data_IF_736529800845
#
_entry.id   IF_736529800845
#
_cell.length_a   1.000
_cell.length_b   1.000
_cell.length_c   1.000
_cell.angle_alpha   90.00
_cell.angle_beta   90.00
_cell.angle_gamma   90.00
#
_symmetry.space_group_name_H-M   'P 1'
#
loop_
_entity.id
_entity.type
_entity.pdbx_description
1 polymer ?
#
# COMPACT_ATOMS: atom_id res chain seq x y z
N UNK A 1 2.77 -4.67 -22.99
CA UNK A 1 1.88 -3.75 -22.68
C UNK A 1 1.28 -4.54 -21.27
N UNK A 2 1.17 -3.77 -19.87
CA UNK A 2 0.64 -3.92 -18.20
C UNK A 2 -0.94 -4.41 -18.97
N UNK A 3 -1.40 -5.15 -18.68
CA UNK A 3 -2.64 -5.31 -18.78
C UNK A 3 -3.22 -4.41 -17.95
N UNK A 4 -3.63 -3.21 -17.54
CA UNK A 4 -4.19 -2.48 -16.59
C UNK A 4 -4.96 -3.22 -15.75
N UNK A 5 -6.24 -3.77 -16.68
CA UNK A 5 -7.37 -4.61 -15.84
C UNK A 5 -6.64 -5.64 -15.27
N UNK A 6 -5.65 -6.37 -15.60
CA UNK A 6 -5.29 -7.97 -14.69
C UNK A 6 -4.90 -7.26 -12.99
N UNK A 7 -4.09 -5.68 -13.34
CA UNK A 7 -3.36 -5.38 -12.16
C UNK A 7 -4.37 -5.23 -10.56
N UNK A 8 -5.46 -4.60 -11.75
CA UNK A 8 -6.06 -4.12 -10.82
C UNK A 8 -7.34 -4.92 -10.20
N UNK A 9 -7.90 -5.53 -11.09
CA UNK A 9 -8.30 -6.62 -10.82
C UNK A 9 -7.28 -7.69 -10.09
N UNK A 10 -6.36 -8.30 -10.05
CA UNK A 10 -6.13 -9.05 -9.13
C UNK A 10 -5.20 -8.37 -7.86
N UNK A 11 -5.07 -7.35 -7.90
CA UNK A 11 -4.87 -6.53 -6.46
C UNK A 11 -6.31 -6.48 -5.57
N UNK A 12 -7.64 -6.04 -6.22
CA UNK A 12 -8.48 -6.50 -5.39
C UNK A 12 -9.10 -7.84 -5.05
N UNK A 13 -8.97 -8.76 -6.35
CA UNK A 13 -9.81 -10.17 -5.96
C UNK A 13 -8.62 -10.87 -5.03
N UNK A 14 -7.30 -10.78 -4.93
CA UNK A 14 -6.22 -10.83 -3.47
C UNK A 14 -7.05 -10.60 -2.11
N UNK A 15 -6.78 -8.91 -2.16
CA UNK A 15 -7.12 -7.93 -0.94
C UNK A 15 -8.61 -8.66 -0.72
N UNK A 16 -9.73 -8.97 -1.30
CA UNK A 16 -11.26 -9.27 -1.03
C UNK A 16 -10.91 -10.73 -0.29
N UNK A 17 -10.23 -11.69 -0.68
CA UNK A 17 -10.40 -13.15 0.10
C UNK A 17 -9.48 -13.14 0.81
N UNK A 18 -8.36 -11.94 0.94
CA UNK A 18 -7.84 -11.70 2.51
C UNK A 18 -8.40 -11.35 3.70
N UNK A 19 -9.16 -10.39 3.18
CA UNK A 19 -10.20 -9.34 3.89
C UNK A 19 -11.44 -10.22 4.48
N UNK A 20 -11.99 -11.06 3.82
CA UNK A 20 -12.76 -12.10 3.86
C UNK A 20 -12.54 -13.37 5.21
N UNK A 21 -11.37 -13.86 4.58
CA UNK A 21 -10.85 -15.05 5.71
C UNK A 21 -10.19 -14.13 6.88
N UNK A 22 -9.58 -13.01 7.26
CA UNK A 22 -9.12 -12.40 7.97
C UNK A 22 -10.21 -11.40 9.00
N UNK A 23 -11.53 -11.34 8.05
CA UNK A 23 -12.72 -10.72 9.32
C UNK A 23 -13.46 -11.92 9.18
N UNK A 24 -13.44 -13.17 8.63
CA UNK A 24 -14.42 -14.30 9.66
C UNK A 24 -13.28 -14.78 10.46
N UNK A 25 -11.96 -14.98 10.67
CA UNK A 25 -11.31 -15.39 11.57
C UNK A 25 -11.64 -14.11 13.03
N UNK A 26 -11.85 -12.97 12.93
CA UNK A 26 -11.73 -11.58 13.54
C UNK A 26 -13.29 -12.04 14.37
N UNK A 27 -14.39 -12.39 13.25
CA UNK A 27 -15.63 -12.72 14.19
C UNK A 27 -15.54 -13.75 15.05
N UNK A 28 -15.08 -14.88 14.58
CA UNK A 28 -14.47 -16.48 15.56
C UNK A 28 -13.85 -15.63 16.68
N UNK A 29 -12.83 -14.76 16.66
CA UNK A 29 -12.40 -14.51 18.03
C UNK A 29 -13.20 -13.83 18.69
N UNK A 30 -14.22 -12.76 18.63
CA UNK A 30 -14.61 -12.06 18.83
C UNK A 30 -16.58 -12.96 19.70
N UNK A 31 -16.85 -13.95 18.96
CA UNK A 31 -17.74 -14.42 18.88
C UNK A 31 -17.91 -15.79 19.69
N UNK A 32 -16.65 -16.57 19.19
CA UNK A 32 -16.39 -18.30 20.41
C UNK A 32 -15.21 -17.33 21.03
N UNK A 33 -14.35 -16.59 21.12
CA UNK A 33 -13.77 -16.53 22.43
C UNK A 33 -13.42 -15.44 22.79
N UNK A 34 -14.66 -14.53 23.19
CA UNK A 34 -14.25 -13.13 23.48
C UNK A 34 -13.80 -11.87 23.47
N UNK A 35 -13.03 -12.40 22.45
CA UNK A 35 -11.89 -11.34 22.35
C UNK A 35 -12.00 -10.02 21.86
N UNK A 36 -11.48 -8.83 21.74
CA UNK A 36 -12.19 -7.63 21.59
C UNK A 36 -12.42 -7.18 20.02
N UNK A 37 -12.96 -6.42 19.65
CA UNK A 37 -13.50 -6.53 18.12
C UNK A 37 -11.96 -5.57 17.34
N UNK A 38 -10.76 -5.63 17.88
CA UNK A 38 -9.10 -4.89 17.64
C UNK A 38 -8.41 -5.92 17.49
N UNK A 39 -8.53 -7.45 18.32
CA UNK A 39 -8.05 -8.42 18.22
C UNK A 39 -6.88 -8.50 17.17
N UNK A 40 -7.48 -8.75 16.04
CA UNK A 40 -7.07 -8.84 14.74
C UNK A 40 -6.94 -7.07 13.81
N UNK A 41 -5.40 -6.90 14.01
CA UNK A 41 -5.39 -5.48 13.42
C UNK A 41 -5.17 -5.38 12.22
N UNK A 42 -5.37 -6.53 11.52
CA UNK A 42 -5.08 -6.69 9.91
C UNK A 42 -6.18 -5.97 9.32
N UNK A 43 -7.45 -6.29 9.94
CA UNK A 43 -8.41 -5.48 9.02
C UNK A 43 -9.45 -4.58 10.40
N UNK A 44 -10.37 -3.96 9.85
CA UNK A 44 -10.67 -3.00 10.38
C UNK A 44 -12.71 -3.85 10.19
N UNK A 45 -13.62 -3.31 11.68
CA UNK A 45 -14.54 -3.31 11.86
C UNK A 45 -15.43 -2.36 11.09
N UNK A 46 -14.82 -0.75 11.16
CA UNK A 46 -14.94 0.45 10.57
C UNK A 46 -15.36 0.59 9.35
N UNK A 47 -16.67 0.32 8.83
CA UNK A 47 -16.83 0.55 7.49
C UNK A 47 -16.10 1.56 6.62
N UNK A 48 -15.55 2.70 6.96
CA UNK A 48 -15.22 3.37 6.45
C UNK A 48 -13.69 3.12 6.26
N UNK A 49 -13.27 2.73 7.30
CA UNK A 49 -11.68 2.22 6.95
C UNK A 49 -11.69 1.10 6.27
N UNK A 50 -12.74 -0.15 6.10
CA UNK A 50 -12.73 -1.13 5.49
C UNK A 50 -12.76 -0.48 3.85
N UNK A 51 -13.75 0.71 3.61
CA UNK A 51 -13.77 0.95 2.13
C UNK A 51 -12.63 1.77 1.76
N UNK A 52 -11.87 2.45 2.99
CA UNK A 52 -10.17 2.63 2.44
C UNK A 52 -9.55 1.85 2.39
N UNK A 53 -9.29 1.05 2.99
CA UNK A 53 -8.64 -0.52 2.52
C UNK A 53 -8.80 -0.80 1.27
N UNK A 54 -9.75 -1.04 0.75
CA UNK A 54 -10.56 -1.62 -0.69
C UNK A 54 -9.61 -0.21 -2.10
N UNK A 55 -9.76 1.29 -1.15
CA UNK A 55 -9.09 2.06 -2.34
C UNK A 55 -7.87 1.80 -2.69
N UNK A 56 -6.86 1.59 -0.86
CA UNK A 56 -5.56 1.62 -0.93
C UNK A 56 -5.04 0.49 -1.51
N UNK A 57 -5.75 -1.09 -1.60
CA UNK A 57 -5.43 -2.52 -2.30
C UNK A 57 -5.41 -1.83 -3.87
N UNK A 58 -6.50 -1.31 -4.11
CA UNK A 58 -6.78 -1.07 -5.79
C UNK A 58 -5.59 -0.13 -6.00
N UNK A 59 -5.39 0.89 -5.62
CA UNK A 59 -4.16 1.78 -6.13
C UNK A 59 -3.02 1.57 -5.71
N UNK A 60 -3.02 0.95 -4.73
CA UNK A 60 -1.13 0.45 -4.47
C UNK A 60 -0.95 -0.93 -5.97
N UNK A 61 -2.27 -1.59 -6.07
CA UNK A 61 -2.18 -2.64 -7.08
C UNK A 61 -1.99 -1.97 -9.10
N UNK A 62 -1.93 -0.85 -8.92
CA UNK A 62 -1.79 -0.17 -10.11
C UNK A 62 -0.34 0.98 -9.43
N UNK A 63 -0.05 1.15 -8.39
CA UNK A 63 1.23 2.10 -8.61
C UNK A 63 2.71 1.72 -9.13
N UNK A 64 3.09 0.45 -9.30
CA UNK A 64 4.55 0.04 -9.77
C UNK A 64 4.28 0.46 -11.21
N UNK A 65 3.25 0.86 -11.65
CA UNK A 65 3.30 0.98 -13.21
C UNK A 65 2.93 2.88 -13.46
N UNK A 66 3.26 3.66 -12.47
CA UNK A 66 3.48 5.33 -12.38
C UNK A 66 4.87 5.19 -13.10
N UNK A 67 5.66 4.56 -13.52
CA UNK A 67 6.79 4.98 -14.40
C UNK A 67 6.81 4.83 -15.49
N UNK A 68 5.14 4.47 -16.24
CA UNK A 68 4.93 3.96 -17.36
C UNK A 68 3.92 4.82 -17.83
N UNK A 69 4.06 5.36 -19.51
CA UNK A 69 2.61 5.98 -20.18
C UNK A 69 1.59 4.50 -20.29
N UNK A 70 1.04 4.84 -19.26
CA UNK A 70 -0.68 3.93 -18.79
C UNK A 70 -1.58 4.40 -18.19
N UNK A 71 -2.81 4.01 -17.92
CA UNK A 71 -4.27 4.50 -17.22
C UNK A 71 -3.42 4.86 -15.69
N UNK A 72 -2.85 3.55 -15.22
CA UNK A 72 -2.23 3.63 -13.44
C UNK A 72 -1.29 4.93 -13.27
N UNK A 73 -0.36 5.54 -14.19
CA UNK A 73 0.27 6.84 -14.67
C UNK A 73 -0.76 7.66 -14.51
N UNK A 74 -1.93 7.72 -15.32
CA UNK A 74 -2.77 9.37 -15.55
C UNK A 74 -3.47 9.44 -14.49
N UNK A 75 -3.87 8.17 -13.66
CA UNK A 75 -5.03 7.87 -12.39
C UNK A 75 -4.01 8.95 -11.25
N UNK A 76 -2.61 8.35 -11.33
CA UNK A 76 -1.88 8.95 -10.20
C UNK A 76 -1.35 10.42 -10.53
N UNK A 77 -1.09 10.76 -11.36
CA UNK A 77 -0.68 12.34 -11.74
C UNK A 77 -2.01 13.04 -11.49
N UNK A 78 -2.88 12.23 -11.62
CA UNK A 78 -4.01 13.61 -11.93
C UNK A 78 -4.35 13.45 -10.24
N UNK A 79 -4.36 12.77 -9.52
CA UNK A 79 -4.33 12.70 -7.73
C UNK A 79 -3.01 13.73 -7.31
N UNK A 80 -2.03 13.52 -7.93
CA UNK A 80 -1.07 14.19 -7.58
C UNK A 80 -1.23 15.86 -8.29
N UNK A 81 -1.61 16.24 -8.77
CA UNK A 81 -1.81 16.87 -9.45
C UNK A 81 -3.11 18.11 -8.72
N UNK A 82 -4.27 17.35 -8.60
CA UNK A 82 -5.39 17.99 -7.77
C UNK A 82 -4.83 18.05 -6.62
N UNK A 83 -4.05 16.84 -5.80
CA UNK A 83 -3.57 17.65 -4.31
C UNK A 83 -2.73 18.89 -4.14
N UNK A 84 -1.71 18.94 -5.42
CA UNK A 84 -1.41 19.66 -5.34
C UNK A 84 -1.41 21.43 -5.39
N UNK A 85 -2.51 21.37 -6.23
CA UNK A 85 -3.40 22.60 -6.23
C UNK A 85 -4.09 22.78 -5.12
N UNK A 86 -4.94 21.89 -4.35
CA UNK A 86 -5.41 22.04 -3.38
C UNK A 86 -4.12 22.90 -2.07
N UNK A 87 -3.11 22.60 -2.15
CA UNK A 87 -1.99 22.68 -0.91
C UNK A 87 -1.60 24.20 -1.94
N UNK A 88 -1.19 24.06 -2.66
CA UNK A 88 -1.00 25.82 -3.11
C UNK A 88 -2.11 26.50 -2.87
N UNK A 89 -3.23 26.18 -3.23
CA UNK A 89 -4.59 27.24 -2.79
C UNK A 89 -4.83 27.45 -1.20
N UNK A 90 -3.75 26.67 -0.41
CA UNK A 90 -4.22 26.85 1.15
C UNK A 90 -3.31 27.69 1.38
N UNK A 91 -1.70 27.78 0.68
CA UNK A 91 -0.95 28.32 0.90
C UNK A 91 0.23 27.64 1.94
N UNK A 92 -0.11 26.32 1.52
CA UNK A 92 1.03 25.46 1.70
C UNK A 92 2.37 25.19 0.79
N UNK A 93 2.59 26.24 0.12
CA UNK A 93 3.59 25.73 -0.80
C UNK A 93 4.72 25.38 -0.65
N UNK A 94 5.15 25.40 0.11
CA UNK A 94 6.75 24.73 0.47
C UNK A 94 6.23 22.64 0.88
N UNK A 95 5.36 22.71 1.18
CA UNK A 95 4.51 21.33 1.37
C UNK A 95 4.60 20.68 -0.40
N UNK A 96 3.88 21.67 -0.65
CA UNK A 96 3.88 21.56 -2.38
C UNK A 96 4.79 21.28 -3.58
N UNK A 97 5.71 22.22 -2.99
CA UNK A 97 6.57 22.01 -4.36
C UNK A 97 7.74 20.37 -3.40
N UNK A 98 7.60 20.06 -2.86
CA UNK A 98 8.23 18.68 -1.65
C UNK A 98 7.42 17.69 -2.57
N UNK A 99 6.00 17.63 -2.26
CA UNK A 99 4.93 17.29 -2.93
C UNK A 99 5.07 17.37 -4.43
N UNK A 100 5.46 17.75 -4.93
CA UNK A 100 5.62 18.01 -6.70
C UNK A 100 7.20 17.36 -7.34
N UNK A 101 8.31 17.87 -6.35
CA UNK A 101 9.32 16.95 -6.62
C UNK A 101 9.25 15.07 -6.44
N UNK A 102 8.95 14.93 -5.31
CA UNK A 102 8.47 13.73 -5.37
C UNK A 102 7.50 12.69 -5.96
N UNK A 103 6.34 13.44 -6.69
CA UNK A 103 5.86 13.12 -7.33
C UNK A 103 6.27 12.73 -8.83
N UNK A 104 7.12 13.34 -9.39
CA UNK A 104 7.93 12.96 -10.41
C UNK A 104 9.39 11.88 -10.32
N UNK A 105 9.49 11.48 -9.24
CA UNK A 105 10.34 10.57 -9.21
C UNK A 105 10.26 9.17 -9.84
N UNK A 106 9.22 8.86 -9.77
CA UNK A 106 9.04 7.84 -10.25
C UNK A 106 8.75 7.89 -12.32
N UNK A 107 9.09 9.28 -12.71
CA UNK A 107 9.34 9.08 -13.93
C UNK A 107 10.62 9.07 -13.85
N UNK A 108 11.51 9.39 -13.64
CA UNK A 108 13.05 9.80 -13.69
C UNK A 108 13.50 8.29 -13.62
N UNK A 109 12.86 7.41 -12.91
CA UNK A 109 13.65 5.64 -12.85
C UNK A 109 13.70 5.10 -14.27
N UNK A 110 13.97 4.11 -14.68
CA UNK A 110 14.04 3.40 -15.51
C UNK A 110 12.75 2.68 -15.25
N UNK A 111 11.94 2.04 -16.44
CA UNK A 111 10.55 1.01 -16.51
C UNK A 111 11.25 -0.15 -15.78
N UNK A 112 10.31 -0.50 -14.36
CA UNK A 112 10.81 -2.03 -13.83
C UNK A 112 11.86 -1.63 -13.24
N UNK A 113 12.11 -0.41 -12.47
CA UNK A 113 13.25 -0.29 -11.69
C UNK A 113 12.89 -0.05 -10.07
N UNK A 114 13.16 1.05 -9.47
CA UNK A 114 12.57 1.35 -7.73
C UNK A 114 10.82 0.60 -7.65
N UNK A 115 10.37 1.13 -9.04
CA UNK A 115 8.76 1.15 -8.49
C UNK A 115 8.37 -0.42 -8.37
N UNK A 116 9.31 -1.44 -9.45
CA UNK A 116 8.80 -2.44 -9.13
C UNK A 116 9.64 -3.53 -8.39
N UNK A 117 10.75 -2.62 -7.37
CA UNK A 117 11.53 -3.75 -6.55
C UNK A 117 10.93 -4.48 -5.42
N UNK A 118 10.69 -5.29 -4.57
CA UNK A 118 10.35 -5.85 -3.65
C UNK A 118 10.62 -5.12 -2.31
N UNK A 119 11.15 -3.93 -2.00
CA UNK A 119 11.63 -3.05 -1.17
C UNK A 119 10.73 -1.98 -0.70
N UNK A 120 10.62 -1.45 -1.99
CA UNK A 120 9.29 -0.81 -2.38
C UNK A 120 8.04 -1.36 -1.84
N UNK A 121 7.56 -2.73 -2.40
CA UNK A 121 6.28 -3.02 -2.07
C UNK A 121 6.16 -3.25 -0.28
N UNK A 122 7.56 -3.06 0.30
CA UNK A 122 7.28 -2.90 1.50
C UNK A 122 7.31 -1.23 2.22
N UNK A 123 8.26 -0.64 1.75
CA UNK A 123 8.80 0.45 2.45
C UNK A 123 7.10 1.39 1.98
N UNK A 124 6.83 1.38 0.62
CA UNK A 124 5.70 2.59 0.16
C UNK A 124 4.21 2.13 1.50
N UNK A 125 3.95 0.87 1.39
CA UNK A 125 2.68 0.98 1.96
C UNK A 125 2.91 1.68 3.61
N UNK A 126 4.20 1.06 4.13
CA UNK A 126 5.00 1.81 5.64
C UNK A 126 4.07 3.16 5.75
N UNK A 127 4.24 4.04 5.25
CA UNK A 127 3.49 5.49 5.22
C UNK A 127 2.49 5.48 5.90
N UNK A 128 1.40 4.04 5.55
CA UNK A 128 0.06 4.02 6.71
C UNK A 128 0.47 3.63 8.27
N UNK A 129 1.42 2.66 8.05
CA UNK A 129 2.18 3.07 10.09
C UNK A 129 2.54 4.05 10.51
N UNK A 130 3.20 5.23 9.85
CA UNK A 130 3.92 6.30 9.88
C UNK A 130 2.55 7.04 10.49
N UNK A 131 1.17 7.44 9.85
CA UNK A 131 0.12 8.16 9.37
C UNK A 131 -0.68 8.36 10.82
N UNK A 132 -0.49 7.32 11.73
CA UNK A 132 -0.76 7.46 12.88
C UNK A 132 -0.13 8.25 14.18
N UNK A 133 1.23 7.91 14.04
CA UNK A 133 2.24 8.47 14.75
C UNK A 133 2.32 9.58 14.26
N UNK A 134 2.36 10.26 13.53
CA UNK A 134 2.67 11.93 12.85
C UNK A 134 1.35 12.59 13.47
N UNK A 135 -0.05 12.24 13.64
CA UNK A 135 -1.26 12.68 14.15
C UNK A 135 -1.42 12.70 15.43
N UNK A 136 -1.15 11.63 16.14
CA UNK A 136 -1.17 11.53 17.22
C UNK A 136 0.74 11.55 18.35
N UNK A 137 1.36 12.20 17.49
CA UNK A 137 2.89 12.66 18.17
C UNK A 137 3.04 12.94 19.52
N UNK A 138 2.09 13.13 19.94
CA UNK A 138 2.30 14.19 21.54
C UNK A 138 1.57 12.48 22.26
N UNK A 139 1.17 11.74 22.00
CA UNK A 139 1.29 10.15 22.67
C UNK A 139 2.43 9.45 22.75
N UNK A 140 3.68 9.73 21.47
CA UNK A 140 4.04 9.23 21.01
C UNK A 140 5.53 8.74 22.19
N UNK A 141 5.57 8.01 22.87
CA UNK A 141 6.84 7.81 23.35
C UNK A 141 8.35 7.63 22.91
N UNK A 142 9.23 8.57 23.27
CA UNK A 142 10.26 9.01 22.33
C UNK A 142 11.57 8.27 23.25
N UNK A 143 11.08 7.98 23.96
CA UNK A 143 12.44 7.08 24.79
C UNK A 143 12.66 5.63 25.05
N UNK A 144 11.08 5.19 24.61
CA UNK A 144 10.82 3.46 24.32
C UNK A 144 10.12 3.76 23.11
N UNK A 145 10.76 3.17 21.81
CA UNK A 145 10.21 2.95 20.62
C UNK A 145 8.96 1.56 21.05
N UNK A 146 9.35 0.78 21.45
CA UNK A 146 8.32 -0.84 21.59
C UNK A 146 7.46 -0.84 23.20
N UNK A 147 7.31 0.81 23.34
CA UNK A 147 6.21 0.99 24.43
C UNK A 147 5.16 0.35 24.18
N UNK A 148 4.19 0.38 25.09
CA UNK A 148 3.04 -0.89 24.76
C UNK A 148 2.10 0.56 24.28
N UNK A 149 1.92 1.67 24.40
CA UNK A 149 1.33 2.90 23.79
C UNK A 149 1.75 3.08 21.92
N UNK A 150 2.98 2.97 21.86
CA UNK A 150 3.51 3.10 20.50
C UNK A 150 2.98 2.02 19.95
N UNK A 151 2.85 0.85 20.28
CA UNK A 151 2.52 -0.45 19.06
C UNK A 151 0.95 -0.12 19.09
N UNK A 152 0.15 0.22 19.92
CA UNK A 152 -1.03 0.78 19.93
C UNK A 152 -1.49 1.54 18.54
N UNK A 153 -0.87 3.00 18.39
CA UNK A 153 -0.80 3.68 17.81
C UNK A 153 -0.12 3.31 15.78
N UNK A 154 0.66 1.91 16.15
CA UNK A 154 1.29 1.26 15.05
C UNK A 154 0.15 0.13 14.44
N UNK A 155 -0.18 -0.17 15.49
CA UNK A 155 -1.48 -0.78 15.33
C UNK A 155 -2.54 -0.69 14.38
N UNK A 156 -3.17 0.40 14.73
CA UNK A 156 -4.05 1.98 13.78
C UNK A 156 -3.72 1.90 12.36
N UNK A 157 -2.14 1.72 12.08
CA UNK A 157 -1.70 1.53 10.87
C UNK A 157 -2.18 0.27 9.90
N UNK A 158 -2.01 -0.67 10.81
CA UNK A 158 -1.81 -2.34 10.36
C UNK A 158 -3.57 -2.65 9.14
N UNK A 159 -4.08 -2.25 9.42
CA UNK A 159 -5.49 -2.48 8.17
C UNK A 159 -5.02 -2.01 6.74
N UNK A 160 -4.47 -0.86 6.50
CA UNK A 160 -4.23 0.13 5.86
C UNK A 160 -2.80 -0.37 5.49
N UNK A 161 -1.64 -0.89 6.03
CA UNK A 161 -0.73 -1.31 5.56
C UNK A 161 -0.95 -2.36 4.99
N UNK A 162 -1.52 -3.31 5.46
CA UNK A 162 -1.56 -4.49 4.80
C UNK A 162 -2.77 -4.61 3.80
N UNK A 163 -3.62 -4.13 3.08
CA UNK A 163 -4.35 -3.28 1.90
C UNK A 163 -3.49 -3.27 1.11
N UNK A 164 -2.32 -2.16 1.32
CA UNK A 164 -1.14 -1.62 0.62
C UNK A 164 -0.21 -2.42 -0.25
N UNK A 165 -0.07 -3.47 1.02
CA UNK A 165 1.08 -4.43 0.46
C UNK A 165 0.38 -5.44 -0.15
N UNK A 166 -1.09 -6.15 0.07
CA UNK A 166 -1.39 -7.06 -0.64
C UNK A 166 -1.66 -6.85 -2.20
N UNK A 167 -2.26 -5.29 -2.33
CA UNK A 167 -2.40 -4.96 -3.84
C UNK A 167 -0.71 -4.84 -4.50
N UNK A 168 0.22 -4.49 -4.05
CA UNK A 168 1.34 -3.97 -4.45
C UNK A 168 2.10 -5.18 -4.76
N UNK A 169 2.38 -6.50 -3.68
CA UNK A 169 2.25 -7.76 -4.08
C UNK A 169 1.77 -8.54 -4.91
N UNK A 170 0.83 -8.54 -5.21
CA UNK A 170 0.20 -8.83 -6.04
C UNK A 170 0.85 -8.49 -7.63
N UNK A 171 0.30 -7.02 -7.99
CA UNK A 171 1.50 -6.44 -9.19
C UNK A 171 2.36 -7.05 -9.40
N UNK A 172 3.41 -7.31 -8.29
CA UNK A 172 4.61 -7.91 -8.82
C UNK A 172 4.40 -9.24 -9.22
N UNK A 173 3.84 -10.33 -8.58
CA UNK A 173 3.66 -11.38 -8.61
C UNK A 173 3.12 -11.72 -9.98
N UNK A 174 1.89 -10.82 -10.61
CA UNK A 174 1.48 -10.90 -11.54
C UNK A 174 2.68 -10.33 -13.21
N UNK A 175 3.34 -9.65 -12.54
CA UNK A 175 4.57 -9.49 -13.23
C UNK A 175 5.75 -10.55 -13.72
N UNK A 176 5.83 -11.24 -12.13
CA UNK A 176 7.04 -12.84 -12.31
C UNK A 176 7.51 -12.17 -11.24
N UNK A 177 7.88 -10.79 -11.11
CA UNK A 177 9.24 -10.36 -10.08
C UNK A 177 9.12 -10.98 -8.70
N UNK A 178 7.71 -11.02 -8.31
CA UNK A 178 7.30 -11.52 -6.79
C UNK A 178 8.29 -12.96 -6.35
N UNK A 179 7.26 -13.67 -7.35
CA UNK A 179 7.71 -15.09 -6.99
C UNK A 179 8.18 -15.76 -8.57
N UNK A 180 10.00 -15.72 -8.50
CA UNK A 180 10.29 -16.60 -9.69
C UNK A 180 10.22 -17.73 -9.54
N UNK A 181 8.96 -18.01 -11.37
CA UNK A 181 9.10 -19.54 -11.51
C UNK A 181 10.35 -20.22 -11.92
N UNK A 182 10.13 -21.36 -11.49
CA UNK A 182 11.36 -21.97 -11.89
C UNK A 182 11.39 -22.29 -13.23
N UNK A 183 10.00 -22.17 -14.26
CA UNK A 183 10.20 -22.29 -15.73
C UNK A 183 11.14 -20.52 -16.46
N UNK A 184 10.94 -20.14 -15.97
CA UNK A 184 12.14 -18.75 -15.85
C UNK A 184 13.32 -18.78 -15.79
N UNK A 185 13.47 -19.57 -14.87
CA UNK A 185 14.83 -19.30 -14.27
C UNK A 185 15.39 -20.61 -15.55
N UNK A 186 14.65 -21.40 -15.34
CA UNK A 186 15.00 -22.93 -16.71
C UNK A 186 15.49 -22.01 -18.14
N UNK A 187 14.66 -20.73 -18.46
CA UNK A 187 15.20 -19.97 -19.69
C UNK A 187 16.58 -18.96 -19.79
N UNK A 188 16.28 -18.63 -18.42
CA UNK A 188 17.90 -18.23 -18.78
C UNK A 188 18.66 -18.79 -18.53
N UNK A 189 19.05 -19.99 -17.87
CA UNK A 189 19.87 -20.65 -17.91
C UNK A 189 20.23 -21.58 -19.08
N UNK A 190 19.43 -21.25 -20.09
CA UNK A 190 19.35 -22.24 -21.53
C UNK A 190 19.55 -20.71 -22.30
N UNK A 191 19.72 -19.88 -22.04
CA UNK A 191 20.20 -18.56 -22.96
C UNK A 191 21.66 -18.10 -22.70
N UNK A 192 22.10 -18.96 -21.55
CA UNK A 192 23.74 -18.24 -21.25
C UNK A 192 24.38 -19.53 -21.69
#
# INVERSE_FOLDING_TARGET
>A
MSMFREHWIGGLATYTSFFAISFGIALTGVFAFGQPTDWNPTVSFEPLKILACFAIAFLSGLWPDVDTKSKSQQIFYRLFLISNVVLIYKGYYAISAFFGLFAMLPLIGNHRGWTHSKLTMLLLPAVFLIVPIYFHRDQLDRHDLLAAQNLVLLKGGLPFYTAGLIGYATHLHLDGILLRSRKAQRRQARAG
#
